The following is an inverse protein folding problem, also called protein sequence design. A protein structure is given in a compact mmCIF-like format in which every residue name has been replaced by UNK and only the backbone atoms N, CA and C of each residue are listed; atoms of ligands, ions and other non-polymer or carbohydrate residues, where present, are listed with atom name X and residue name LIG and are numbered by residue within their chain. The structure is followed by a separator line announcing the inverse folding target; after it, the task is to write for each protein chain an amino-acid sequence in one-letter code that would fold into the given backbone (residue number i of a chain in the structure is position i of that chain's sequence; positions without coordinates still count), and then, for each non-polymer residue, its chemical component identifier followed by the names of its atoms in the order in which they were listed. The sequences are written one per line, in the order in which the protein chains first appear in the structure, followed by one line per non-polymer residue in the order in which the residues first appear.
data_IF_772206373150
#
_entry.id   IF_772206373150
#
_cell.length_a   1.000
_cell.length_b   1.000
_cell.length_c   1.000
_cell.angle_alpha   90.00
_cell.angle_beta   90.00
_cell.angle_gamma   90.00
#
_symmetry.space_group_name_H-M   'P 1'
#
loop_
_entity.id
_entity.type
_entity.pdbx_description
1 polymer ?
#
# COMPACT_ATOMS: atom_id res chain seq x y z
N UNK A 1 -9.66 -8.39 17.67
CA UNK A 1 -10.03 -8.60 15.99
C UNK A 1 -8.64 -7.64 15.70
N UNK A 2 -8.23 -8.34 14.57
CA UNK A 2 -7.32 -7.11 13.64
C UNK A 2 -8.03 -6.67 12.56
N UNK A 3 -8.06 -5.49 13.11
CA UNK A 3 -9.06 -4.48 12.02
C UNK A 3 -8.17 -4.79 10.56
N UNK A 4 -8.28 -4.63 9.36
CA UNK A 4 -7.83 -4.41 8.04
C UNK A 4 -7.86 -2.96 8.05
N UNK A 5 -6.94 -2.25 7.98
CA UNK A 5 -7.03 -0.77 7.14
C UNK A 5 -7.22 -1.18 5.29
N UNK A 6 -8.64 -0.82 4.71
CA UNK A 6 -8.29 -1.08 3.66
C UNK A 6 -8.63 0.20 2.77
N UNK A 7 -7.57 0.77 2.08
CA UNK A 7 -7.80 1.93 0.92
C UNK A 7 -7.49 1.64 -0.43
N UNK A 8 -7.92 2.60 -1.14
CA UNK A 8 -8.24 2.41 -3.22
C UNK A 8 -7.81 3.75 -3.39
N UNK A 9 -7.80 3.92 -4.05
CA UNK A 9 -7.72 4.94 -5.16
C UNK A 9 -7.22 5.20 -6.37
N UNK A 10 -7.56 5.82 -7.49
CA UNK A 10 -6.86 5.80 -8.98
C UNK A 10 -5.89 6.30 -9.78
N UNK A 11 -5.40 7.44 -8.42
CA UNK A 11 -4.16 8.09 -8.43
C UNK A 11 -3.13 8.18 -7.19
N UNK A 12 -2.13 9.01 -7.22
CA UNK A 12 -1.14 9.46 -5.87
C UNK A 12 -2.41 9.72 -5.01
N UNK A 13 -1.76 8.75 -3.77
CA UNK A 13 -2.36 9.28 -2.48
C UNK A 13 -1.60 8.78 -1.29
N UNK A 14 -2.07 9.57 0.07
CA UNK A 14 -1.68 8.57 1.04
C UNK A 14 -2.74 7.87 1.98
N UNK A 15 -2.42 6.86 2.50
CA UNK A 15 -2.67 6.14 3.52
C UNK A 15 -1.93 6.27 4.62
N UNK A 16 -2.82 6.58 5.82
CA UNK A 16 -2.28 6.36 7.38
C UNK A 16 -3.33 5.68 7.86
N UNK A 17 -2.53 4.77 9.11
CA UNK A 17 -3.13 3.34 9.66
C UNK A 17 -3.58 4.04 10.86
N UNK A 18 -4.42 3.66 11.60
CA UNK A 18 -4.40 4.09 13.60
C UNK A 18 -4.14 3.33 14.18
N UNK A 19 -3.60 2.15 13.35
CA UNK A 19 -2.72 1.11 14.63
C UNK A 19 -1.55 0.42 13.57
N UNK A 20 -0.43 0.34 14.15
CA UNK A 20 0.42 -0.06 12.86
C UNK A 20 -0.25 -1.33 12.51
N UNK A 21 0.67 -1.65 10.94
CA UNK A 21 0.08 -2.45 10.02
C UNK A 21 1.61 -3.60 9.54
N UNK A 22 1.55 -4.87 9.44
CA UNK A 22 2.56 -6.09 10.10
C UNK A 22 2.63 -6.60 8.36
N UNK A 23 1.28 -6.32 7.64
CA UNK A 23 1.19 -7.08 6.36
C UNK A 23 0.63 -6.09 5.06
N UNK A 24 0.54 -6.15 4.07
CA UNK A 24 0.62 -5.47 2.83
C UNK A 24 0.07 -6.49 2.17
N UNK A 25 -1.40 -6.26 1.53
CA UNK A 25 -1.67 -6.97 0.10
C UNK A 25 -1.92 -5.47 -0.92
N UNK A 26 -1.60 -5.67 -1.86
CA UNK A 26 -1.73 -4.58 -2.96
C UNK A 26 -1.98 -5.60 -3.86
N UNK A 27 -3.11 -4.72 -4.69
CA UNK A 27 -3.79 -4.69 -5.76
C UNK A 27 -3.45 -3.52 -6.84
N UNK A 28 -2.90 -3.99 -8.15
CA UNK A 28 -2.56 -2.57 -9.32
C UNK A 28 -2.93 -3.17 -10.26
N UNK A 29 -4.05 -2.45 -11.15
CA UNK A 29 -4.93 -2.64 -12.08
C UNK A 29 -3.53 -2.61 -13.33
N UNK A 30 -4.04 -3.43 -14.21
CA UNK A 30 -3.07 -3.38 -15.80
C UNK A 30 -2.70 -2.10 -16.40
N UNK A 31 -1.56 -2.04 -16.59
CA UNK A 31 -1.31 -0.85 -17.72
C UNK A 31 -1.19 0.14 -15.87
N UNK A 32 -0.69 0.10 -15.18
CA UNK A 32 -0.46 1.37 -14.24
C UNK A 32 1.02 0.98 -13.90
N UNK A 33 1.47 2.41 -13.89
CA UNK A 33 2.50 2.77 -12.96
C UNK A 33 2.01 2.59 -11.50
N UNK A 34 2.63 1.99 -10.84
CA UNK A 34 2.42 1.76 -9.07
C UNK A 34 3.66 1.98 -8.27
N UNK A 35 3.63 2.75 -7.19
CA UNK A 35 4.56 2.79 -6.15
C UNK A 35 4.54 3.01 -4.75
N UNK A 36 5.37 2.68 -3.91
CA UNK A 36 5.19 3.54 -2.60
C UNK A 36 6.16 3.35 -1.87
N UNK A 37 5.64 4.21 -1.31
CA UNK A 37 6.83 4.53 0.23
C UNK A 37 6.13 4.38 1.50
N UNK A 38 6.54 3.67 2.57
CA UNK A 38 6.13 3.44 3.51
C UNK A 38 7.02 4.31 4.57
N UNK A 39 6.56 4.96 5.67
CA UNK A 39 6.57 5.72 6.71
C UNK A 39 7.69 6.79 6.47
N UNK A 40 7.24 7.41 5.42
CA UNK A 40 8.54 8.66 4.78
C UNK A 40 9.65 8.35 4.86
N UNK A 41 9.93 6.99 4.67
CA UNK A 41 11.28 6.58 4.08
C UNK A 41 11.44 6.54 2.61
N UNK A 42 12.99 6.66 2.08
CA UNK A 42 13.29 7.04 0.88
C UNK A 42 12.88 5.75 -0.25
N UNK A 43 12.37 4.70 0.75
CA UNK A 43 12.34 2.95 0.01
C UNK A 43 11.21 2.88 -0.82
N UNK A 44 11.26 3.19 -2.25
CA UNK A 44 10.53 3.10 -3.19
C UNK A 44 10.32 1.36 -3.75
N UNK A 45 9.32 1.34 -3.83
CA UNK A 45 8.97 0.06 -4.59
C UNK A 45 7.99 0.29 -5.44
N UNK A 46 8.41 -0.29 -6.84
CA UNK A 46 7.72 0.10 -8.08
C UNK A 46 7.46 -1.64 -8.37
N UNK A 47 5.96 -1.79 -8.96
CA UNK A 47 5.54 -3.41 -8.91
C UNK A 47 4.91 -3.05 -10.20
N UNK A 48 4.26 -4.43 -11.05
CA UNK A 48 4.19 -4.36 -12.34
C UNK A 48 2.18 -4.60 -11.37
N UNK A 49 1.71 -4.84 -12.40
CA UNK A 49 -0.14 -5.04 -12.41
C UNK A 49 -0.03 -6.69 -11.88
N UNK A 50 -0.67 -6.45 -11.17
CA UNK A 50 -1.36 -8.28 -10.25
C UNK A 50 -1.31 -7.84 -8.99
N UNK A 51 -1.74 -8.97 -7.91
CA UNK A 51 -1.68 -8.59 -6.79
C UNK A 51 -0.55 -9.26 -6.40
N UNK A 52 -0.17 -8.48 -4.71
CA UNK A 52 1.26 -8.64 -4.65
C UNK A 52 1.32 -8.32 -2.80
N UNK A 53 1.79 -9.27 -1.99
CA UNK A 53 1.94 -9.35 -0.65
C UNK A 53 3.07 -9.33 -0.22
N UNK A 54 3.11 -8.29 0.53
CA UNK A 54 4.45 -8.29 2.04
C UNK A 54 4.19 -8.47 3.18
N UNK A 55 5.33 -8.92 3.77
CA UNK A 55 5.06 -8.86 5.14
C UNK A 55 6.90 -7.69 5.25
N UNK A 56 5.84 -6.47 5.76
CA UNK A 56 6.47 -5.58 6.53
C UNK A 56 7.03 -5.45 7.64
N UNK A 57 7.97 -4.79 7.65
CA UNK A 57 7.59 -4.28 9.60
C UNK A 57 6.71 -3.54 10.16
N UNK A 58 6.06 -2.79 11.27
CA UNK A 58 5.46 -2.13 11.23
C UNK A 58 5.60 -0.66 11.30
N UNK A 59 4.38 -0.74 10.05
CA UNK A 59 4.75 1.03 9.28
C UNK A 59 3.38 1.61 10.17
N UNK A 60 2.72 3.02 9.51
CA UNK A 60 1.80 3.85 10.38
C UNK A 60 1.37 4.47 8.93
N UNK A 61 2.61 4.48 7.58
CA UNK A 61 1.90 5.99 6.29
C UNK A 61 1.96 4.40 5.23
N UNK A 62 1.50 4.78 4.65
CA UNK A 62 2.09 4.17 3.01
C UNK A 62 1.43 5.68 2.08
N UNK A 63 2.71 6.38 1.55
CA UNK A 63 2.75 7.18 0.28
C UNK A 63 2.34 6.02 -0.91
N UNK A 64 1.43 6.68 -1.52
CA UNK A 64 1.15 5.45 -2.98
C UNK A 64 1.45 6.57 -3.89
N UNK A 65 1.98 6.37 -5.48
CA UNK A 65 2.59 6.87 -6.64
C UNK A 65 2.01 6.10 -7.44
N UNK A 66 0.83 6.48 -8.04
CA UNK A 66 0.16 5.30 -9.30
C UNK A 66 -0.54 6.51 -10.20
N UNK A 67 -0.40 6.23 -11.34
CA UNK A 67 -0.97 6.59 -12.30
C UNK A 67 -2.54 5.88 -13.10
N UNK A 68 -3.35 4.98 -12.08
CA UNK A 68 -4.81 4.15 -12.09
C UNK A 68 -4.92 3.38 -10.98
N UNK A 69 -5.86 2.44 -11.07
CA UNK A 69 -6.71 1.99 -10.28
C UNK A 69 -5.53 0.96 -9.15
N UNK A 70 -5.86 1.47 -7.83
CA UNK A 70 -4.83 0.40 -7.12
C UNK A 70 -6.12 0.13 -5.73
N UNK A 71 -5.62 -1.16 -5.23
CA UNK A 71 -6.51 -1.33 -4.03
C UNK A 71 -5.20 -1.74 -2.78
N UNK A 72 -5.25 -1.25 -1.27
CA UNK A 72 -4.02 -1.76 -0.95
C UNK A 72 -4.81 -2.43 0.66
N UNK A 73 -4.32 -3.39 1.23
CA UNK A 73 -4.84 -3.92 2.40
C UNK A 73 -4.26 -3.57 3.70
N UNK A 74 -4.04 -2.69 4.73
CA UNK A 74 -2.87 -3.44 5.61
C UNK A 74 -3.38 -4.02 6.55
N UNK A 75 -2.90 -5.07 6.68
CA UNK A 75 -3.33 -6.17 8.02
C UNK A 75 -2.60 -5.90 9.01
N UNK A 76 -3.33 -5.64 10.37
CA UNK A 76 -2.43 -4.64 11.60
C UNK A 76 -1.66 -5.96 12.28
N UNK A 77 -1.25 -6.09 12.84
CA UNK A 77 -0.14 -7.11 14.00
C UNK A 77 -1.06 -7.08 15.30
#
# INVERSE_FOLDING_TARGET
MAANTFANGASDGTVIFDKPVAHLNVFIASGVTFAISLDKGMNYLSMPAGFHSFRIGHISEVRVQANGVWELIGVQA
#
